data_IF_225934833942
#
_entry.id   IF_225934833942
#
_cell.length_a   1.000
_cell.length_b   1.000
_cell.length_c   1.000
_cell.angle_alpha   90.00
_cell.angle_beta   90.00
_cell.angle_gamma   90.00
#
_symmetry.space_group_name_H-M   'P 1'
#
loop_
_entity.id
_entity.type
_entity.pdbx_description
1 polymer ?
#
# COMPACT_ATOMS: atom_id res chain seq x y z
N UNK A 1 45.94 -13.24 -15.99
CA UNK A 1 46.70 -13.07 -15.20
C UNK A 1 45.95 -13.39 -13.99
N UNK A 2 46.31 -14.40 -12.97
CA UNK A 2 46.04 -15.03 -12.41
C UNK A 2 46.11 -14.08 -11.15
N UNK A 3 44.63 -14.14 -10.39
CA UNK A 3 44.83 -13.51 -9.41
C UNK A 3 43.59 -14.85 -8.12
N UNK A 4 44.46 -15.91 -7.49
CA UNK A 4 44.37 -16.66 -6.16
C UNK A 4 43.48 -16.25 -5.22
N UNK A 5 43.06 -16.59 -4.54
CA UNK A 5 42.22 -15.84 -2.78
C UNK A 5 41.25 -15.82 -2.84
N UNK A 6 39.62 -16.28 -1.97
CA UNK A 6 40.53 -17.01 -0.79
C UNK A 6 39.32 -18.37 -0.57
N UNK A 7 39.95 -19.46 0.14
CA UNK A 7 38.95 -20.72 0.42
C UNK A 7 37.93 -20.00 1.79
N UNK A 8 37.19 -20.28 1.27
CA UNK A 8 35.68 -21.09 2.58
C UNK A 8 34.68 -21.82 2.57
N UNK A 9 34.14 -22.91 2.51
CA UNK A 9 33.36 -23.86 2.86
C UNK A 9 31.85 -23.73 1.70
N UNK A 10 32.24 -24.70 0.99
CA UNK A 10 31.26 -25.77 0.89
C UNK A 10 31.42 -26.29 0.32
N UNK A 11 31.90 -27.84 -0.12
CA UNK A 11 31.86 -28.99 -0.42
C UNK A 11 30.64 -29.58 -0.65
N UNK A 12 30.44 -29.81 -1.41
CA UNK A 12 28.75 -30.44 -1.88
C UNK A 12 28.91 -31.24 -3.23
N UNK A 13 29.71 -32.63 -3.58
CA UNK A 13 29.69 -33.77 -4.01
C UNK A 13 28.90 -33.64 -5.30
N UNK A 14 29.11 -33.55 -6.51
CA UNK A 14 28.29 -33.94 -7.76
C UNK A 14 27.97 -35.44 -7.66
N UNK A 15 26.53 -35.94 -7.23
CA UNK A 15 25.35 -36.99 -7.14
C UNK A 15 24.68 -36.52 -8.12
N UNK A 16 24.21 -37.37 -9.30
CA UNK A 16 23.41 -37.30 -9.83
C UNK A 16 21.94 -37.52 -9.44
N UNK A 17 21.17 -37.02 -8.49
CA UNK A 17 20.01 -37.00 -7.98
C UNK A 17 18.47 -36.00 -9.08
N UNK A 18 17.76 -36.84 -9.62
CA UNK A 18 17.09 -36.57 -10.53
C UNK A 18 15.87 -35.11 -10.04
N UNK A 19 16.32 -34.64 -8.74
CA UNK A 19 15.61 -33.49 -8.38
C UNK A 19 16.13 -32.25 -8.37
N UNK A 20 17.15 -31.41 -8.77
CA UNK A 20 17.49 -30.60 -8.85
C UNK A 20 17.47 -29.75 -10.36
N UNK A 21 16.49 -28.53 -9.92
CA UNK A 21 16.93 -27.28 -11.30
C UNK A 21 18.26 -26.97 -11.47
N UNK A 22 18.75 -27.26 -12.64
CA UNK A 22 20.19 -27.51 -13.72
C UNK A 22 19.72 -26.10 -14.16
N UNK A 23 20.96 -25.34 -14.04
CA UNK A 23 21.26 -24.37 -14.97
C UNK A 23 22.81 -24.82 -15.97
N UNK A 24 22.78 -24.32 -17.41
CA UNK A 24 24.47 -24.16 -17.86
C UNK A 24 25.39 -23.41 -16.93
N UNK A 25 24.92 -22.57 -16.17
CA UNK A 25 25.64 -21.86 -15.93
C UNK A 25 26.80 -21.86 -14.65
N UNK A 26 27.76 -21.51 -14.27
CA UNK A 26 28.16 -22.21 -12.56
C UNK A 26 27.70 -21.04 -11.25
N UNK A 27 26.88 -20.36 -12.18
CA UNK A 27 26.53 -19.56 -10.93
C UNK A 27 24.85 -18.71 -11.32
N UNK A 28 24.00 -18.93 -10.14
CA UNK A 28 22.75 -18.63 -10.44
C UNK A 28 22.55 -17.04 -10.84
N UNK A 29 23.52 -16.21 -10.23
CA UNK A 29 23.56 -14.95 -11.10
C UNK A 29 24.65 -14.64 -12.43
N UNK A 30 25.03 -15.22 -12.85
CA UNK A 30 25.16 -15.27 -14.66
C UNK A 30 24.35 -16.04 -15.14
N UNK A 31 23.52 -16.95 -15.09
CA UNK A 31 22.25 -17.61 -15.45
C UNK A 31 21.34 -16.24 -15.74
N UNK A 32 21.13 -15.55 -14.99
CA UNK A 32 19.68 -14.63 -14.65
C UNK A 32 20.50 -13.44 -15.84
N UNK A 33 22.09 -12.98 -15.87
CA UNK A 33 22.60 -11.98 -16.37
C UNK A 33 22.35 -12.74 -18.40
N UNK A 34 22.50 -14.41 -18.50
CA UNK A 34 22.56 -14.51 -19.81
C UNK A 34 21.08 -15.03 -20.35
N UNK A 35 19.95 -14.65 -19.34
CA UNK A 35 19.00 -15.23 -20.09
C UNK A 35 18.54 -16.43 -20.31
N UNK A 36 19.06 -17.29 -19.22
CA UNK A 36 19.38 -18.88 -19.59
C UNK A 36 18.19 -19.82 -19.01
N UNK A 37 17.75 -20.90 -19.77
CA UNK A 37 16.11 -20.95 -19.26
C UNK A 37 16.55 -22.02 -17.98
N UNK A 38 15.97 -21.98 -16.91
CA UNK A 38 16.22 -22.85 -16.32
C UNK A 38 15.30 -24.35 -16.34
N UNK A 39 15.78 -25.89 -16.47
CA UNK A 39 15.35 -26.78 -16.90
C UNK A 39 15.47 -27.78 -15.89
N UNK A 40 14.21 -28.21 -14.86
CA UNK A 40 13.80 -29.40 -14.20
C UNK A 40 12.53 -29.18 -13.33
N UNK A 41 12.11 -30.36 -12.74
CA UNK A 41 10.34 -30.54 -12.57
C UNK A 41 10.16 -29.42 -10.90
N UNK A 42 11.93 -29.15 -10.73
CA UNK A 42 11.65 -27.84 -9.42
C UNK A 42 11.88 -26.56 -9.83
N UNK A 43 11.95 -26.59 -11.09
CA UNK A 43 12.50 -25.09 -11.74
C UNK A 43 11.12 -24.39 -12.01
N UNK A 44 10.68 -23.25 -11.39
CA UNK A 44 9.57 -22.17 -12.27
C UNK A 44 10.17 -21.33 -13.00
N UNK A 45 9.25 -21.01 -13.94
CA UNK A 45 9.60 -19.97 -15.13
C UNK A 45 10.24 -18.86 -14.74
N UNK A 46 10.66 -18.34 -13.46
CA UNK A 46 11.72 -17.17 -13.02
C UNK A 46 12.62 -17.58 -12.02
N UNK A 47 12.94 -18.65 -12.04
CA UNK A 47 14.17 -19.27 -10.52
C UNK A 47 13.80 -20.93 -10.28
N UNK A 48 14.77 -21.33 -9.32
CA UNK A 48 14.62 -22.34 -8.73
C UNK A 48 13.09 -22.07 -7.42
N UNK A 49 12.40 -22.98 -7.58
CA UNK A 49 11.36 -23.28 -6.69
C UNK A 49 11.75 -23.16 -5.24
N UNK A 50 11.41 -21.81 -4.37
CA UNK A 50 11.94 -21.88 -2.92
C UNK A 50 10.19 -22.00 -2.05
N UNK A 51 10.45 -23.08 -1.55
CA UNK A 51 8.93 -23.53 -1.16
C UNK A 51 8.54 -22.58 0.35
N UNK A 52 9.53 -22.33 0.69
CA UNK A 52 9.23 -21.46 2.31
C UNK A 52 9.09 -20.00 1.64
N UNK A 53 8.94 -19.06 0.96
CA UNK A 53 9.07 -17.67 0.43
C UNK A 53 7.39 -17.39 1.03
N UNK A 54 6.48 -18.25 0.47
CA UNK A 54 5.12 -18.09 0.59
C UNK A 54 5.13 -18.19 2.00
N UNK A 55 5.37 -18.94 3.07
CA UNK A 55 5.43 -19.64 4.32
C UNK A 55 5.49 -17.84 5.16
N UNK A 56 6.57 -17.97 4.84
CA UNK A 56 7.09 -16.46 5.39
C UNK A 56 6.27 -15.22 5.01
N UNK A 57 6.01 -15.47 3.74
CA UNK A 57 5.17 -13.88 3.22
C UNK A 57 4.08 -14.16 4.32
N UNK A 58 3.29 -15.41 4.19
CA UNK A 58 2.09 -15.21 5.19
C UNK A 58 2.33 -15.01 6.81
N UNK A 59 4.05 -14.90 7.10
CA UNK A 59 3.83 -14.92 8.30
C UNK A 59 4.14 -13.65 8.93
N UNK A 60 4.99 -12.76 7.59
CA UNK A 60 5.00 -10.80 7.45
C UNK A 60 3.76 -10.76 7.45
N UNK A 61 2.79 -11.07 6.78
CA UNK A 61 1.49 -10.21 6.88
C UNK A 61 0.81 -10.55 7.98
N UNK A 62 0.44 -11.55 8.76
CA UNK A 62 -0.34 -11.99 9.77
C UNK A 62 0.06 -10.80 10.83
N UNK A 63 1.71 -11.35 10.81
CA UNK A 63 2.30 -10.70 12.10
C UNK A 63 2.45 -8.92 12.00
N UNK A 64 2.28 -8.45 10.62
CA UNK A 64 2.20 -6.94 10.83
C UNK A 64 0.85 -6.42 11.25
N UNK A 65 -0.25 -7.15 11.01
CA UNK A 65 -1.58 -7.26 11.05
C UNK A 65 -1.73 -7.08 12.58
N UNK A 66 -1.17 -8.16 13.35
CA UNK A 66 -1.82 -8.20 14.30
C UNK A 66 -0.56 -7.28 15.65
N UNK A 67 0.45 -7.19 14.81
CA UNK A 67 1.32 -6.53 15.77
C UNK A 67 0.76 -4.27 15.24
N UNK A 68 -0.14 -4.08 14.18
CA UNK A 68 -0.06 -3.22 14.03
C UNK A 68 -1.56 -2.44 15.12
N UNK A 69 -2.66 -3.96 15.00
CA UNK A 69 -3.58 -3.59 15.50
C UNK A 69 -3.18 -4.02 16.91
N UNK A 70 -2.29 -4.74 17.91
CA UNK A 70 -1.92 -4.76 19.17
C UNK A 70 -1.42 -3.20 19.53
N UNK A 71 -0.51 -2.87 19.15
CA UNK A 71 0.27 -1.68 19.15
C UNK A 71 -0.95 -0.56 19.05
N UNK A 72 -1.65 -0.21 18.24
CA UNK A 72 -2.98 0.33 18.26
C UNK A 72 -3.49 0.92 19.14
N UNK A 73 -4.40 -0.65 20.01
CA UNK A 73 -5.22 -1.29 21.11
C UNK A 73 -4.17 -0.63 22.49
N UNK A 74 -2.81 -0.43 22.25
CA UNK A 74 -2.39 -0.10 23.45
C UNK A 74 -2.92 1.03 23.93
N UNK A 75 -3.19 2.30 23.04
CA UNK A 75 -4.02 3.27 23.28
C UNK A 75 -5.26 3.06 24.14
N UNK A 76 -5.58 2.09 24.57
CA UNK A 76 -6.86 2.05 25.63
C UNK A 76 -6.23 1.07 26.73
N UNK A 77 -5.19 0.70 26.76
CA UNK A 77 -4.66 -0.30 27.62
C UNK A 77 -4.13 0.73 28.88
N UNK A 78 -4.63 -0.08 30.29
CA UNK A 78 -4.04 0.86 31.66
C UNK A 78 -2.91 0.47 32.05
N UNK A 79 -1.77 -0.59 31.40
CA UNK A 79 -0.13 -0.40 31.96
C UNK A 79 0.89 0.33 32.43
N UNK A 80 0.30 1.59 30.99
CA UNK A 80 1.61 2.21 31.14
C UNK A 80 1.30 3.92 30.77
N UNK A 81 2.24 4.93 31.40
CA UNK A 81 1.69 6.47 31.61
C UNK A 81 0.87 6.72 30.14
N UNK A 82 0.26 7.88 30.71
CA UNK A 82 -0.77 8.33 29.24
C UNK A 82 0.08 9.18 28.24
N UNK A 83 1.46 9.42 28.35
CA UNK A 83 2.34 10.26 27.33
C UNK A 83 2.68 8.87 26.29
N UNK A 84 3.48 7.85 27.08
CA UNK A 84 4.28 6.77 26.54
C UNK A 84 3.13 5.90 25.63
N UNK A 85 2.31 5.84 26.22
CA UNK A 85 0.67 5.30 25.47
C UNK A 85 0.39 5.66 24.23
N UNK A 86 -0.06 7.16 24.12
CA UNK A 86 -0.09 8.02 23.03
C UNK A 86 1.17 8.16 22.06
N UNK A 87 2.14 8.20 22.02
CA UNK A 87 3.83 8.42 21.00
C UNK A 87 3.63 6.66 20.45
N UNK A 88 3.48 5.66 21.42
CA UNK A 88 3.59 4.83 20.96
C UNK A 88 2.56 4.37 19.94
N UNK A 89 0.89 4.49 20.31
CA UNK A 89 -0.20 4.25 19.12
C UNK A 89 0.01 5.63 18.04
N UNK A 90 0.43 6.21 18.20
CA UNK A 90 0.27 7.21 16.87
C UNK A 90 1.59 7.17 16.10
N UNK A 91 2.71 6.30 16.63
CA UNK A 91 3.88 5.99 15.63
C UNK A 91 3.54 4.48 15.21
N UNK A 92 2.53 3.94 15.65
CA UNK A 92 2.61 2.15 15.81
C UNK A 92 2.73 1.42 14.83
N UNK A 93 2.16 2.08 13.37
CA UNK A 93 2.56 1.65 11.96
C UNK A 93 3.74 1.92 11.43
N UNK A 94 4.07 2.53 11.51
CA UNK A 94 5.35 2.93 11.65
C UNK A 94 6.74 2.01 12.37
N UNK A 95 6.45 1.88 13.42
CA UNK A 95 7.30 1.26 14.23
C UNK A 95 6.88 -0.22 13.94
N UNK A 96 6.17 -0.68 13.35
CA UNK A 96 5.29 -2.21 13.13
C UNK A 96 6.22 -2.66 11.79
N UNK A 97 6.26 -1.54 10.76
CA UNK A 97 7.09 -1.32 9.68
C UNK A 97 8.36 -1.54 9.54
N UNK A 98 9.25 -1.01 10.93
CA UNK A 98 10.60 -0.88 11.13
C UNK A 98 10.83 -2.45 11.98
N UNK A 99 10.03 -3.11 12.67
CA UNK A 99 10.69 -4.08 13.64
C UNK A 99 10.43 -5.28 12.34
N UNK A 100 9.10 -5.55 11.23
CA UNK A 100 9.20 -6.29 10.65
C UNK A 100 10.29 -6.64 9.65
N UNK A 101 10.72 -5.30 8.69
CA UNK A 101 11.91 -4.83 7.93
C UNK A 101 13.09 -5.88 9.05
N UNK A 102 13.75 -5.65 10.02
CA UNK A 102 14.78 -6.06 10.71
C UNK A 102 14.10 -7.73 10.95
N UNK A 103 13.46 -8.12 11.46
CA UNK A 103 13.35 -9.35 11.59
C UNK A 103 13.43 -10.22 9.73
N UNK A 104 12.83 -9.70 8.92
CA UNK A 104 13.30 -10.09 7.01
C UNK A 104 14.52 -10.11 7.20
N UNK A 105 14.87 -9.32 7.36
CA UNK A 105 16.55 -8.86 6.80
C UNK A 105 17.64 -10.08 8.00
N UNK A 106 16.93 -10.46 9.23
CA UNK A 106 17.92 -11.26 10.49
C UNK A 106 17.40 -12.54 9.98
N UNK A 107 16.33 -12.66 9.18
CA UNK A 107 15.77 -13.81 8.69
C UNK A 107 16.78 -14.72 7.52
N UNK A 108 16.60 -13.48 6.69
CA UNK A 108 17.45 -13.42 5.26
C UNK A 108 16.69 -14.45 4.27
N UNK A 109 15.54 -14.56 4.42
CA UNK A 109 14.50 -15.59 3.30
C UNK A 109 14.03 -14.02 1.64
N UNK A 110 14.57 -15.02 0.91
CA UNK A 110 14.10 -14.41 -0.19
C UNK A 110 12.61 -13.39 -0.77
N UNK A 111 12.34 -12.93 0.52
CA UNK A 111 10.91 -11.82 0.20
C UNK A 111 10.77 -11.22 -0.89
N UNK A 112 9.68 -10.87 -1.80
CA UNK A 112 9.52 -10.15 -2.17
C UNK A 112 9.46 -8.23 -1.85
N UNK A 113 10.96 -7.64 -2.58
CA UNK A 113 10.76 -6.37 -1.87
C UNK A 113 10.51 -5.68 -3.11
N UNK A 114 9.95 -4.07 -1.89
CA UNK A 114 9.81 -3.20 -3.18
C UNK A 114 10.65 -2.29 -3.75
N UNK A 115 10.36 -2.95 -5.51
CA UNK A 115 11.07 -2.33 -6.66
C UNK A 115 10.87 -0.75 -6.67
N UNK A 116 12.24 0.15 -6.64
CA UNK A 116 11.89 1.72 -6.68
C UNK A 116 13.02 2.09 -8.02
N UNK A 117 12.55 2.76 -9.05
CA UNK A 117 13.88 3.07 -9.77
C UNK A 117 14.50 4.34 -8.80
N UNK A 118 15.94 4.07 -8.89
CA UNK A 118 16.80 5.06 -8.36
C UNK A 118 17.09 6.70 -9.32
N UNK A 119 15.84 6.55 -10.46
CA UNK A 119 16.22 7.71 -11.49
C UNK A 119 14.91 8.31 -11.59
N UNK A 120 14.52 9.61 -11.54
CA UNK A 120 13.41 9.64 -12.50
C UNK A 120 13.24 9.80 -13.68
N UNK A 121 13.20 9.09 -14.02
CA UNK A 121 12.09 8.68 -15.34
C UNK A 121 10.78 9.38 -16.01
N UNK A 122 10.69 9.59 -17.08
CA UNK A 122 9.15 10.01 -17.16
C UNK A 122 8.78 8.53 -17.61
N UNK A 123 7.00 8.38 -17.84
CA UNK A 123 6.64 7.24 -17.83
C UNK A 123 7.02 6.33 -19.31
N UNK A 124 7.34 7.62 -20.02
CA UNK A 124 7.87 7.07 -21.76
C UNK A 124 8.75 7.89 -21.87
N UNK A 125 10.19 7.41 -22.38
CA UNK A 125 11.24 7.87 -22.71
C UNK A 125 11.53 8.78 -24.08
N UNK A 126 10.57 8.85 -24.59
CA UNK A 126 10.28 9.87 -26.10
C UNK A 126 9.53 11.00 -25.15
N UNK A 127 9.15 11.21 -24.13
CA UNK A 127 8.42 12.66 -23.47
C UNK A 127 9.14 13.36 -22.74
N UNK A 128 8.91 14.45 -22.90
CA UNK A 128 9.57 15.66 -21.67
C UNK A 128 8.44 16.11 -20.91
N UNK A 129 8.91 16.60 -19.96
CA UNK A 129 7.89 16.76 -18.60
C UNK A 129 6.92 17.48 -18.74
N UNK A 130 6.51 18.22 -20.02
CA UNK A 130 5.45 19.12 -20.28
C UNK A 130 4.85 18.63 -21.38
N UNK A 131 3.12 18.40 -21.45
CA UNK A 131 2.88 17.39 -22.46
C UNK A 131 2.14 18.60 -23.45
N UNK A 132 2.35 18.66 -24.75
CA UNK A 132 2.02 19.07 -25.54
C UNK A 132 0.48 19.09 -25.98
N UNK A 133 -0.03 19.70 -26.26
CA UNK A 133 -1.61 19.58 -25.98
C UNK A 133 -2.72 18.73 -27.70
N UNK A 134 -2.00 19.03 -28.79
CA UNK A 134 -1.85 18.51 -29.90
C UNK A 134 -1.10 17.22 -30.29
N UNK A 135 0.34 17.26 -29.37
CA UNK A 135 0.74 15.96 -30.14
C UNK A 135 0.98 15.79 -31.39
N UNK A 136 1.15 14.32 -31.99
CA UNK A 136 0.79 13.65 -32.95
C UNK A 136 -0.08 13.45 -33.70
N UNK A 137 -1.31 13.55 -32.67
CA UNK A 137 -2.61 13.45 -32.88
C UNK A 137 -3.38 13.94 -33.53
N UNK A 138 -3.97 13.40 -34.41
CA UNK A 138 -5.31 14.27 -35.34
C UNK A 138 -6.17 15.52 -34.56
N UNK A 139 -6.50 16.45 -35.00
CA UNK A 139 -7.33 17.24 -34.14
C UNK A 139 -8.50 17.50 -33.94
N UNK A 140 -9.25 16.37 -34.39
CA UNK A 140 -10.92 15.70 -33.72
C UNK A 140 -10.50 15.19 -32.45
N UNK A 141 -9.04 14.95 -31.78
CA UNK A 141 -8.90 14.68 -30.74
C UNK A 141 -9.44 15.15 -29.46
N UNK A 142 -9.38 16.63 -29.55
CA UNK A 142 -9.35 17.45 -28.72
C UNK A 142 -11.00 17.68 -28.43
N UNK A 143 -11.68 17.22 -29.58
CA UNK A 143 -13.07 18.00 -29.30
C UNK A 143 -13.65 16.37 -28.35
N UNK A 144 -13.06 15.40 -29.18
CA UNK A 144 -13.80 14.20 -28.62
C UNK A 144 -13.01 14.13 -27.29
N UNK A 145 -12.49 14.68 -26.55
CA UNK A 145 -11.52 14.53 -25.64
C UNK A 145 -12.47 15.13 -24.25
N UNK A 146 -13.61 16.09 -24.85
CA UNK A 146 -14.57 16.69 -23.76
C UNK A 146 -15.45 15.78 -23.45
N UNK A 147 -15.73 14.67 -24.11
CA UNK A 147 -16.41 13.59 -23.20
C UNK A 147 -15.88 12.95 -22.02
N UNK A 148 -15.03 12.50 -22.57
CA UNK A 148 -14.23 11.70 -21.18
C UNK A 148 -14.06 12.53 -19.84
N UNK A 149 -13.72 13.99 -20.62
CA UNK A 149 -13.53 15.19 -19.24
C UNK A 149 -14.53 15.31 -18.43
N UNK A 150 -15.36 15.48 -19.23
CA UNK A 150 -16.75 15.52 -18.56
C UNK A 150 -17.27 14.48 -17.63
N UNK A 151 -16.71 13.36 -18.18
CA UNK A 151 -17.39 12.52 -16.73
C UNK A 151 -16.24 12.53 -15.95
N UNK A 152 -14.46 12.52 -15.99
CA UNK A 152 -14.12 12.59 -15.03
C UNK A 152 -14.42 13.95 -14.36
N UNK A 153 -14.68 14.73 -14.61
CA UNK A 153 -15.15 16.05 -13.46
C UNK A 153 -15.81 15.86 -12.82
N UNK A 154 -16.85 14.79 -13.15
CA UNK A 154 -18.59 14.45 -12.44
C UNK A 154 -17.73 14.02 -11.30
N UNK A 155 -16.93 12.75 -11.57
CA UNK A 155 -16.32 11.58 -10.85
C UNK A 155 -15.61 12.42 -9.87
N UNK A 156 -15.03 13.52 -10.14
CA UNK A 156 -13.68 13.82 -8.92
C UNK A 156 -14.63 14.67 -8.21
N UNK A 157 -15.85 15.72 -8.42
CA UNK A 157 -17.00 16.11 -8.01
C UNK A 157 -17.31 15.21 -6.83
N UNK A 158 -17.89 14.34 -7.25
CA UNK A 158 -18.70 13.11 -6.72
C UNK A 158 -17.72 12.68 -5.42
N UNK A 159 -16.64 12.44 -5.84
CA UNK A 159 -15.44 11.41 -4.97
C UNK A 159 -15.26 13.03 -3.58
N UNK A 160 -15.08 14.32 -4.04
CA UNK A 160 -14.51 15.84 -3.27
C UNK A 160 -15.82 15.46 -2.11
N UNK A 161 -16.67 15.27 -3.40
CA UNK A 161 -18.06 15.91 -2.09
C UNK A 161 -18.77 15.17 -1.01
N UNK A 162 -18.87 13.68 -1.50
CA UNK A 162 -19.04 12.57 -0.49
C UNK A 162 -17.54 12.75 0.89
N UNK A 163 -16.50 12.48 -0.10
CA UNK A 163 -15.65 12.43 1.14
C UNK A 163 -15.21 14.14 2.27
N UNK A 164 -15.78 15.22 1.49
CA UNK A 164 -15.64 16.64 2.69
C UNK A 164 -16.83 15.94 3.49
N UNK A 165 -17.90 15.77 3.44
CA UNK A 165 -18.88 15.28 4.23
C UNK A 165 -18.85 14.31 5.10
N UNK A 166 -18.10 12.80 5.19
CA UNK A 166 -17.68 12.14 5.75
C UNK A 166 -16.72 12.69 6.40
N UNK A 167 -15.56 13.40 6.28
CA UNK A 167 -14.60 14.08 7.43
C UNK A 167 -15.52 14.99 7.74
N UNK A 168 -15.89 15.53 7.85
CA UNK A 168 -16.95 16.46 8.69
C UNK A 168 -18.43 16.28 9.27
N UNK A 169 -18.60 15.04 9.45
CA UNK A 169 -19.27 14.77 10.20
C UNK A 169 -19.04 15.09 11.57
N UNK A 170 -20.23 15.07 12.58
CA UNK A 170 -20.17 16.02 13.35
C UNK A 170 -19.81 15.41 14.75
N UNK A 171 -19.36 13.95 14.59
CA UNK A 171 -18.93 12.90 15.58
C UNK A 171 -17.48 13.01 15.40
N UNK A 172 -16.85 13.73 14.46
CA UNK A 172 -14.94 13.96 14.60
C UNK A 172 -15.13 15.05 15.48
N UNK A 173 -16.29 16.08 15.82
CA UNK A 173 -15.42 16.93 17.05
C UNK A 173 -14.77 18.29 16.14
N UNK A 174 -14.55 18.12 15.02
CA UNK A 174 -13.87 19.21 14.26
C UNK A 174 -14.16 21.18 14.81
N UNK A 175 -13.39 21.38 15.09
CA UNK A 175 -12.99 23.06 16.05
C UNK A 175 -13.36 23.71 14.49
N UNK A 176 -12.60 23.71 13.63
CA UNK A 176 -12.73 24.68 12.60
C UNK A 176 -14.19 24.45 11.40
N UNK A 177 -14.58 25.33 10.77
CA UNK A 177 -15.42 25.49 9.74
C UNK A 177 -15.23 24.63 8.70
N UNK A 178 -16.57 24.48 7.68
CA UNK A 178 -16.38 24.16 6.55
C UNK A 178 -15.83 24.76 5.59
N UNK A 179 -14.48 24.56 4.50
CA UNK A 179 -14.18 24.74 3.55
C UNK A 179 -14.57 24.09 2.28
N UNK A 180 -15.55 24.00 1.82
CA UNK A 180 -16.26 22.61 0.77
C UNK A 180 -15.86 23.48 -0.85
N UNK A 181 -16.22 25.03 -0.90
CA UNK A 181 -15.93 25.72 -2.04
C UNK A 181 -14.25 25.65 -2.07
N UNK A 182 -13.43 26.46 -1.06
CA UNK A 182 -12.21 26.30 -1.35
C UNK A 182 -10.93 24.99 -1.75
N UNK A 183 -11.71 23.75 -1.20
CA UNK A 183 -11.61 22.58 -1.04
C UNK A 183 -11.71 21.95 -3.47
N UNK A 184 -12.75 22.46 -3.30
CA UNK A 184 -13.28 22.66 -5.15
C UNK A 184 -12.05 23.38 -5.70
N UNK A 185 -11.76 24.19 -5.14
CA UNK A 185 -10.90 25.43 -6.37
C UNK A 185 -9.61 24.37 -6.10
N UNK A 186 -9.22 24.19 -4.60
CA UNK A 186 -7.73 24.02 -5.00
C UNK A 186 -7.51 22.79 -5.58
N UNK A 187 -8.66 21.40 -5.62
CA UNK A 187 -8.58 20.21 -6.52
C UNK A 187 -8.43 20.90 -8.12
N UNK A 188 -9.61 21.87 -8.45
CA UNK A 188 -9.42 22.03 -9.86
C UNK A 188 -7.70 22.91 -9.85
N UNK A 189 -7.60 23.67 -9.30
CA UNK A 189 -5.88 24.14 -9.91
C UNK A 189 -4.90 23.07 -10.06
N UNK A 190 -5.37 22.66 -8.87
CA UNK A 190 -4.15 20.84 -8.56
C UNK A 190 -4.28 20.29 -10.25
N UNK A 191 -5.79 19.62 -10.42
CA UNK A 191 -5.68 19.11 -12.11
C UNK A 191 -5.54 19.92 -12.76
N UNK A 192 -5.57 21.24 -13.23
CA UNK A 192 -5.21 21.88 -14.35
C UNK A 192 -3.53 21.66 -14.31
N UNK A 193 -2.43 21.70 -13.13
CA UNK A 193 -1.41 21.34 -13.24
C UNK A 193 -0.84 20.09 -13.30
N UNK A 194 -1.36 19.23 -12.95
CA UNK A 194 -0.98 17.59 -13.19
C UNK A 194 -1.26 17.20 -14.71
N UNK A 195 -2.35 18.20 -15.22
CA UNK A 195 -2.59 17.82 -16.12
C UNK A 195 -1.94 18.07 -17.19
N UNK A 196 -0.96 19.60 -17.48
CA UNK A 196 0.05 20.13 -18.11
C UNK A 196 1.32 19.28 -17.69
N UNK A 197 1.46 18.53 -16.57
CA UNK A 197 2.48 17.62 -15.73
C UNK A 197 2.63 16.25 -16.87
N UNK A 198 1.36 15.81 -17.42
CA UNK A 198 1.43 14.76 -17.58
C UNK A 198 1.07 14.04 -16.58
N UNK A 199 1.08 14.11 -14.88
CA UNK A 199 1.05 13.06 -13.49
C UNK A 199 -0.25 13.21 -13.29
N UNK A 200 -0.06 11.86 -12.54
CA UNK A 200 -1.58 11.38 -12.05
C UNK A 200 -2.24 12.60 -11.02
N UNK A 201 -3.50 12.92 -11.30
CA UNK A 201 -4.31 13.38 -10.52
C UNK A 201 -4.67 13.39 -9.17
N UNK A 202 -4.10 14.72 -8.68
CA UNK A 202 -4.32 14.41 -7.07
C UNK A 202 -5.13 15.27 -6.21
N UNK A 203 -6.40 14.43 -5.66
CA UNK A 203 -7.56 15.02 -5.17
C UNK A 203 -7.48 15.96 -3.96
N UNK A 204 -5.95 15.86 -3.45
CA UNK A 204 -5.38 16.61 -1.84
C UNK A 204 -4.20 16.88 -1.92
N UNK A 205 -3.44 17.85 -1.41
CA UNK A 205 -2.63 18.52 -1.38
C UNK A 205 -1.83 17.97 -0.38
N UNK A 206 -2.32 16.50 0.43
CA UNK A 206 -0.96 15.79 1.24
C UNK A 206 -0.75 15.12 -0.29
N UNK A 207 -1.65 14.66 -1.18
CA UNK A 207 -0.88 13.82 -2.50
C UNK A 207 0.37 14.69 -3.16
N UNK A 208 0.17 16.34 -2.97
CA UNK A 208 1.79 16.77 -3.11
C UNK A 208 2.65 16.68 -2.61
N UNK A 209 2.18 16.89 -0.75
CA UNK A 209 3.36 16.20 -0.08
C UNK A 209 3.62 15.11 -0.52
N UNK A 210 2.86 14.11 -0.92
CA UNK A 210 3.52 12.57 -0.57
C UNK A 210 4.49 12.37 -2.19
N UNK A 211 4.31 13.44 -3.01
CA UNK A 211 4.79 13.05 -4.23
C UNK A 211 6.34 13.71 -3.90
N UNK A 212 6.04 14.81 -3.20
CA UNK A 212 7.65 15.53 -2.81
C UNK A 212 8.21 14.98 -1.95
N UNK A 213 7.65 14.07 -1.25
CA UNK A 213 8.38 12.50 -0.47
C UNK A 213 9.08 11.83 -1.24
N UNK A 214 8.15 11.17 -2.30
CA UNK A 214 8.36 10.05 -3.32
C UNK A 214 9.88 10.58 -3.76
N UNK A 215 9.83 12.00 -3.84
CA UNK A 215 11.07 13.00 -4.59
C UNK A 215 12.21 12.86 -3.75
N UNK A 216 12.07 13.30 -2.57
CA UNK A 216 13.10 13.39 -1.50
C UNK A 216 13.24 11.20 -1.22
N UNK A 217 12.89 10.24 -1.57
CA UNK A 217 12.81 9.30 -1.30
C UNK A 217 14.30 8.58 -1.95
N UNK A 218 14.19 9.08 -3.31
CA UNK A 218 14.72 8.61 -4.30
C UNK A 218 16.57 8.53 -3.58
N UNK A 219 16.61 9.80 -2.58
CA UNK A 219 17.97 9.83 -2.15
C UNK A 219 18.41 8.74 -1.02
N UNK A 220 17.05 8.13 -0.37
CA UNK A 220 16.91 7.34 0.76
C UNK A 220 16.60 5.64 0.21
N UNK A 221 16.16 5.67 -1.52
CA UNK A 221 16.49 4.19 -2.01
C UNK A 221 16.94 3.00 -1.55
N UNK A 222 18.30 2.86 -0.65
CA UNK A 222 18.67 1.92 -0.25
C UNK A 222 18.03 1.49 1.36
N UNK A 223 17.45 2.26 1.72
CA UNK A 223 16.30 1.81 2.68
C UNK A 223 15.09 1.19 2.51
N UNK A 224 14.63 1.79 1.56
CA UNK A 224 13.10 1.26 0.97
C UNK A 224 13.16 0.15 0.22
N UNK A 225 14.27 0.10 -0.26
CA UNK A 225 14.46 -1.43 -0.85
C UNK A 225 14.25 -2.77 -0.24
N UNK A 226 14.48 -2.40 0.94
CA UNK A 226 14.54 -3.67 2.26
C UNK A 226 12.95 -3.60 2.79
N UNK A 227 12.31 -3.16 2.30
CA UNK A 227 10.58 -2.99 2.67
C UNK A 227 9.74 -4.53 1.87
N UNK A 228 9.94 -5.39 2.51
CA UNK A 228 9.33 -6.73 2.07
C UNK A 228 7.63 -6.52 1.86
N UNK A 229 7.20 -6.53 0.33
CA UNK A 229 5.75 -6.35 -0.25
C UNK A 229 4.66 -7.07 0.86
N UNK A 230 4.95 -8.17 1.45
CA UNK A 230 3.75 -8.84 2.71
C UNK A 230 3.45 -7.91 3.36
N UNK A 231 4.62 -7.55 4.08
CA UNK A 231 4.15 -6.13 5.13
C UNK A 231 3.28 -4.82 4.62
N UNK A 232 3.54 -4.49 4.10
CA UNK A 232 2.54 -3.27 3.34
C UNK A 232 1.21 -4.14 3.16
N UNK A 233 1.06 -4.95 2.91
CA UNK A 233 -0.14 -5.79 2.17
C UNK A 233 -0.82 -5.34 3.86
N UNK A 234 0.03 -6.41 4.94
CA UNK A 234 -0.41 -6.24 6.23
C UNK A 234 -1.15 -5.04 6.58
N UNK A 235 -0.18 -3.70 6.38
CA UNK A 235 -0.64 -2.63 6.90
C UNK A 235 -1.93 -2.46 5.89
N UNK A 236 -1.60 -2.34 4.71
CA UNK A 236 -2.70 -1.91 4.06
C UNK A 236 -4.66 -2.72 4.44
N UNK A 237 -4.14 -4.18 4.79
CA UNK A 237 -5.38 -4.79 5.49
C UNK A 237 -6.01 -3.75 7.06
N UNK A 238 -4.60 -3.53 8.09
CA UNK A 238 -5.17 -2.98 9.52
C UNK A 238 -6.18 -1.65 9.36
N UNK A 239 -5.18 -0.72 7.77
CA UNK A 239 -5.64 0.30 7.60
C UNK A 239 -7.42 0.65 7.14
N UNK A 240 -7.73 -0.89 6.37
CA UNK A 240 -8.93 -1.37 5.87
C UNK A 240 -10.00 -1.49 6.71
N UNK A 241 -9.32 -2.37 8.05
CA UNK A 241 -10.07 -2.73 8.84
C UNK A 241 -10.05 -1.57 9.81
N UNK A 242 -9.44 -0.66 9.93
CA UNK A 242 -9.40 0.50 10.72
C UNK A 242 -10.77 2.06 10.42
N UNK A 243 -10.34 1.64 9.12
CA UNK A 243 -11.70 2.43 8.30
C UNK A 243 -13.17 1.96 8.60
N UNK A 244 -13.63 0.85 8.55
CA UNK A 244 -14.95 0.23 8.72
C UNK A 244 -15.38 1.07 9.97
N UNK A 245 -14.50 0.99 11.43
CA UNK A 245 -14.59 1.52 12.63
C UNK A 245 -15.34 2.54 12.96
N UNK A 246 -16.74 2.88 13.21
CA UNK A 246 -17.53 4.53 12.91
C UNK A 246 -18.21 4.39 12.41
N UNK A 247 -18.21 3.51 11.29
CA UNK A 247 -19.30 3.78 9.98
C UNK A 247 -20.73 2.77 10.40
N UNK A 248 -21.62 3.68 10.92
CA UNK A 248 -23.01 3.24 11.42
C UNK A 248 -23.62 2.11 10.45
N UNK A 249 -23.62 1.80 9.38
CA UNK A 249 -23.96 0.81 8.48
C UNK A 249 -23.03 -0.72 8.77
N UNK A 250 -21.83 -0.73 9.11
CA UNK A 250 -21.36 -1.88 9.74
C UNK A 250 -21.15 -2.07 11.25
N UNK A 251 -21.56 -1.01 11.97
CA UNK A 251 -22.20 -1.15 12.96
C UNK A 251 -23.62 -2.17 13.44
N UNK A 252 -24.60 -1.62 12.59
CA UNK A 252 -25.66 -2.61 11.78
C UNK A 252 -25.45 -3.49 11.17
N UNK A 253 -24.75 -4.02 10.41
CA UNK A 253 -24.48 -5.25 10.18
C UNK A 253 -23.70 -6.26 11.35
N UNK A 254 -22.99 -5.79 12.05
CA UNK A 254 -22.42 -6.17 13.40
C UNK A 254 -24.06 -7.33 14.15
N UNK A 255 -24.96 -5.96 14.26
CA UNK A 255 -25.96 -6.35 15.25
C UNK A 255 -26.86 -7.39 14.72
N UNK A 256 -26.47 -8.08 13.15
CA UNK A 256 -27.05 -9.17 12.57
C UNK A 256 -26.66 -10.39 13.26
N UNK A 257 -25.29 -10.37 13.77
CA UNK A 257 -24.52 -11.39 14.51
C UNK A 257 -24.37 -11.10 15.95
N UNK A 258 -25.16 -10.56 16.25
CA UNK A 258 -25.21 -10.30 17.96
C UNK A 258 -26.61 -10.77 18.49
N UNK A 259 -26.86 -11.59 19.79
CA UNK A 259 -27.75 -11.92 20.15
C UNK A 259 -28.15 -10.90 21.17
N UNK A 260 -29.36 -10.92 21.29
CA UNK A 260 -30.20 -9.41 21.39
C UNK A 260 -30.42 -9.16 23.03
N UNK A 261 -29.55 -10.08 24.12
CA UNK A 261 -28.77 -9.72 25.38
C UNK A 261 -27.47 -8.47 25.26
N UNK A 262 -26.90 -9.13 24.21
CA UNK A 262 -25.18 -8.58 24.52
C UNK A 262 -25.21 -7.29 23.58
N UNK A 263 -26.68 -6.79 23.42
CA UNK A 263 -26.73 -5.49 22.53
C UNK A 263 -25.85 -4.43 23.15
N UNK A 264 -25.33 -3.33 22.16
CA UNK A 264 -24.52 -2.17 22.82
C UNK A 264 -25.31 -1.22 22.92
N UNK A 265 -26.01 -0.30 24.03
CA UNK A 265 -27.04 0.98 23.64
C UNK A 265 -26.98 2.16 22.78
N UNK A 266 -27.56 1.63 21.75
CA UNK A 266 -27.77 2.72 20.71
C UNK A 266 -28.19 3.41 20.83
N UNK A 267 -29.01 4.99 20.51
CA UNK A 267 -29.77 5.80 20.73
C UNK A 267 -31.16 5.33 20.15
N UNK A 268 -30.76 4.97 18.11
CA UNK A 268 -31.29 4.79 17.91
C UNK A 268 -32.49 3.06 18.12
N UNK A 269 -31.85 2.02 18.85
CA UNK A 269 -32.71 1.09 19.20
C UNK A 269 -33.14 1.06 20.12
N UNK A 270 -33.61 2.04 21.12
CA UNK A 270 -34.51 2.70 22.20
C UNK A 270 -35.94 2.97 21.17
N UNK A 271 -36.43 3.27 20.00
CA UNK A 271 -37.00 3.63 18.96
C UNK A 271 -37.81 3.03 18.04
N UNK A 272 -36.74 2.44 17.57
CA UNK A 272 -36.94 1.60 16.67
C UNK A 272 -37.03 -0.11 16.81
N UNK A 273 -37.72 -1.17 16.38
CA UNK A 273 -38.24 -2.43 16.72
C UNK A 273 -36.77 -3.15 15.48
N UNK A 274 -36.30 -3.91 16.05
CA UNK A 274 -34.94 -4.40 15.22
C UNK A 274 -35.37 -4.91 14.19
N UNK A 275 -36.33 -5.81 13.75
CA UNK A 275 -36.66 -6.05 12.62
C UNK A 275 -37.11 -5.48 11.62
N UNK A 276 -37.10 -3.70 11.73
CA UNK A 276 -37.22 -2.49 11.15
C UNK A 276 -35.61 -2.01 11.06
N UNK A 277 -34.94 -2.68 11.87
CA UNK A 277 -33.37 -2.09 11.74
C UNK A 277 -33.07 -2.73 10.88
N UNK A 278 -33.14 -4.34 11.13
CA UNK A 278 -32.57 -5.33 9.81
C UNK A 278 -33.21 -5.07 8.27
N UNK A 279 -34.42 -4.87 8.16
CA UNK A 279 -35.20 -4.50 6.70
C UNK A 279 -34.17 -3.61 6.38
N UNK A 280 -34.06 -2.56 7.24
CA UNK A 280 -33.31 -1.14 6.51
C UNK A 280 -31.88 -1.04 5.97
N UNK A 281 -31.24 -2.44 6.73
CA UNK A 281 -29.69 -2.90 6.86
C UNK A 281 -29.45 -3.49 5.75
#
# INVERSE_FOLDING_TARGET
MTVVGSEAAKQQLFIPLPTFCHSECLFLQECQEMHGEFIGSACGHHGPYTPDVLFWSCILFFTTFILSSTLKTFKTSRYFPTRVRSMVSDFAVFLTILTMVIIDFLIGVPSPKLQVPSVFKPTRDDRGWIISPIGPNPWWTVIAAIIPALLCTILIFMDQQITAVIINRKEHKLKKGCGYHLDLLMVAIMLGVCSIMGLPWFQRVTGLMIFVLMGCSVFMTAILKFIPMPVLYGVFLYMGVSSLQGIQFFDRLKLFGMPAKHQPDFIYLRHVPLRKVHLFT
#
